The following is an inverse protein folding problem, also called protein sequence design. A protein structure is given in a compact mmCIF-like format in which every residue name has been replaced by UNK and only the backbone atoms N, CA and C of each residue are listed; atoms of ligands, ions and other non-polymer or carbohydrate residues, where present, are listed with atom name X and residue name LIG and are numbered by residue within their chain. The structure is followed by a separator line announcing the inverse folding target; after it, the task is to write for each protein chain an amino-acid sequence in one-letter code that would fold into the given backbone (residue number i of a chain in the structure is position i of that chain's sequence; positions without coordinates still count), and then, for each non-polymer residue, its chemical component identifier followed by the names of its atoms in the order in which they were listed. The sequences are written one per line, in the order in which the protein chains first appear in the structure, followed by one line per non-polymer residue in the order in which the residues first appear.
data_IF_081785283405
#
_entry.id   IF_081785283405
#
_cell.length_a   1.000
_cell.length_b   1.000
_cell.length_c   1.000
_cell.angle_alpha   90.00
_cell.angle_beta   90.00
_cell.angle_gamma   90.00
#
_symmetry.space_group_name_H-M   'P 1'
#
loop_
_entity.id
_entity.type
_entity.pdbx_description
1 polymer ?
#
# COMPACT_ATOMS: atom_id res chain seq x y z
N UNK A 1 12.70 -15.90 -7.79
CA UNK A 1 13.75 -15.06 -7.37
C UNK A 1 15.07 -15.40 -7.31
N UNK A 2 15.35 -16.53 -6.44
CA UNK A 2 16.47 -17.07 -6.51
C UNK A 2 16.86 -18.17 -7.96
N UNK A 3 16.09 -18.40 -8.52
CA UNK A 3 16.24 -19.25 -9.88
C UNK A 3 16.34 -18.46 -10.81
N UNK A 4 16.12 -17.06 -10.70
CA UNK A 4 16.43 -16.16 -11.93
C UNK A 4 15.32 -16.11 -12.80
N UNK A 5 13.86 -17.00 -12.29
CA UNK A 5 12.64 -16.89 -13.50
C UNK A 5 11.65 -15.82 -13.05
N UNK A 6 11.74 -15.43 -12.12
CA UNK A 6 11.26 -14.32 -11.85
C UNK A 6 12.46 -12.62 -10.88
N UNK A 7 12.27 -11.37 -12.37
CA UNK A 7 13.36 -10.61 -12.10
C UNK A 7 12.98 -9.47 -11.67
N UNK A 8 11.23 -8.97 -12.05
CA UNK A 8 10.81 -7.86 -11.66
C UNK A 8 9.05 -8.08 -11.25
N UNK A 9 8.60 -6.70 -10.96
CA UNK A 9 7.49 -7.03 -10.14
C UNK A 9 6.88 -7.12 -8.94
N UNK A 10 5.74 -7.25 -8.63
CA UNK A 10 5.14 -6.79 -6.89
C UNK A 10 6.33 -7.96 -6.48
N UNK A 11 5.70 -8.76 -6.79
CA UNK A 11 6.28 -10.51 -5.70
C UNK A 11 7.75 -10.39 -5.55
N UNK A 12 8.38 -10.45 -6.76
CA UNK A 12 10.17 -10.04 -7.08
C UNK A 12 10.30 -9.06 -5.55
N UNK A 13 9.89 -7.88 -5.58
CA UNK A 13 10.39 -6.89 -4.68
C UNK A 13 9.76 -7.26 -3.35
N UNK A 14 8.67 -7.70 -2.82
CA UNK A 14 8.07 -8.19 -1.86
C UNK A 14 9.59 -9.29 -1.33
N UNK A 15 9.93 -9.98 -1.83
CA UNK A 15 10.83 -11.19 -1.52
C UNK A 15 11.86 -10.88 -1.75
N UNK A 16 12.39 -10.02 -2.16
CA UNK A 16 14.01 -9.38 -2.38
C UNK A 16 14.36 -8.43 -1.57
N UNK A 17 12.86 -7.58 -1.18
CA UNK A 17 12.86 -7.09 0.06
C UNK A 17 12.53 -7.27 1.81
N UNK A 18 12.05 -8.35 1.70
CA UNK A 18 11.59 -9.11 2.89
C UNK A 18 9.95 -7.80 3.45
N UNK A 19 9.67 -7.67 2.06
CA UNK A 19 8.06 -6.97 2.75
C UNK A 19 7.11 -8.19 2.72
N UNK A 20 6.27 -8.71 4.23
CA UNK A 20 5.14 -9.90 3.82
C UNK A 20 4.04 -9.44 3.12
N UNK A 21 3.41 -10.52 2.67
CA UNK A 21 2.44 -10.61 1.89
C UNK A 21 1.49 -11.72 1.94
N UNK A 22 0.43 -11.40 1.87
CA UNK A 22 -0.71 -12.65 2.11
C UNK A 22 -0.91 -12.71 0.67
N UNK A 23 -1.24 -14.32 0.16
CA UNK A 23 -1.65 -14.67 -1.14
C UNK A 23 -3.06 -15.04 -1.12
N UNK A 24 -3.87 -14.53 -0.38
CA UNK A 24 -5.56 -15.24 -0.26
C UNK A 24 -6.50 -15.67 -1.84
N UNK A 25 -6.67 -16.48 -1.73
CA UNK A 25 -7.79 -17.02 -2.67
C UNK A 25 -8.82 -15.92 -2.78
N UNK A 26 -9.42 -16.21 -3.93
CA UNK A 26 -11.25 -15.37 -4.43
C UNK A 26 -12.03 -16.30 -4.28
N UNK A 27 -13.26 -15.55 -4.15
CA UNK A 27 -14.63 -16.37 -4.37
C UNK A 27 -14.62 -16.75 -6.00
N UNK A 28 -13.74 -15.95 -6.50
CA UNK A 28 -13.51 -17.10 -8.38
C UNK A 28 -13.35 -18.17 -8.71
N UNK A 29 -11.52 -18.04 -7.24
CA UNK A 29 -10.64 -19.05 -8.46
C UNK A 29 -9.54 -18.34 -6.82
N UNK A 30 -8.48 -19.65 -6.72
CA UNK A 30 -7.26 -19.78 -6.26
C UNK A 30 -6.32 -19.27 -6.90
N UNK A 31 -6.49 -19.14 -7.88
CA UNK A 31 -5.02 -18.69 -8.86
C UNK A 31 -4.36 -19.79 -9.28
N UNK A 32 -3.15 -19.69 -9.28
CA UNK A 32 -1.87 -20.78 -10.20
C UNK A 32 -0.90 -21.31 -8.89
N UNK A 33 -1.23 -19.48 -7.96
CA UNK A 33 0.36 -20.08 -6.90
C UNK A 33 0.01 -21.35 -6.14
N UNK A 34 1.02 -21.83 -6.19
CA UNK A 34 0.48 -23.03 -4.72
C UNK A 34 0.71 -22.94 -3.22
N UNK A 35 1.10 -21.57 -3.04
CA UNK A 35 1.10 -21.32 -1.66
C UNK A 35 -0.11 -20.01 -1.44
N UNK A 36 -1.25 -20.34 -2.60
CA UNK A 36 -2.38 -19.49 -2.01
C UNK A 36 -3.16 -20.00 -1.12
N UNK A 37 -3.87 -19.35 0.22
CA UNK A 37 -4.79 -19.51 1.24
C UNK A 37 -5.89 -19.89 0.35
N UNK A 38 -6.67 -21.10 0.56
CA UNK A 38 -8.07 -21.23 0.21
C UNK A 38 -8.96 -21.28 1.29
N UNK A 39 -8.76 -21.09 2.41
CA UNK A 39 -9.62 -21.21 3.46
C UNK A 39 -9.75 -19.49 3.61
N UNK A 40 -10.66 -19.08 3.54
CA UNK A 40 -10.91 -17.79 3.86
C UNK A 40 -11.45 -17.60 5.03
N UNK A 41 -11.34 -18.14 6.10
CA UNK A 41 -10.91 -17.82 7.24
C UNK A 41 -9.81 -17.64 7.82
N UNK A 42 -8.70 -18.87 7.66
CA UNK A 42 -7.45 -18.60 7.90
C UNK A 42 -6.78 -17.09 6.83
N UNK A 43 -7.31 -16.89 6.22
CA UNK A 43 -6.83 -15.73 5.32
C UNK A 43 -7.42 -14.45 5.79
N UNK A 44 -8.42 -14.39 6.45
CA UNK A 44 -9.08 -13.43 6.94
C UNK A 44 -8.12 -12.88 8.27
N UNK A 45 -8.06 -14.00 8.71
CA UNK A 45 -6.81 -13.39 10.32
C UNK A 45 -5.57 -13.39 9.96
N UNK A 46 -5.01 -13.50 8.77
CA UNK A 46 -3.39 -13.37 8.55
C UNK A 46 -3.75 -11.82 7.96
N UNK A 47 -4.80 -11.29 7.59
CA UNK A 47 -5.12 -9.76 6.68
C UNK A 47 -5.26 -9.12 7.39
N UNK A 48 -5.81 -9.24 8.76
CA UNK A 48 -6.39 -8.66 9.94
C UNK A 48 -5.18 -8.68 10.91
N UNK A 49 -4.16 -9.43 11.10
CA UNK A 49 -2.53 -8.81 11.53
C UNK A 49 -2.47 -7.36 10.63
N UNK A 50 -2.30 -7.17 9.88
CA UNK A 50 -1.88 -6.24 8.73
C UNK A 50 -2.72 -5.19 8.69
N UNK A 51 -3.84 -5.69 8.27
CA UNK A 51 -5.38 -4.29 8.90
C UNK A 51 -4.78 -3.53 10.09
N UNK A 52 -4.79 -4.14 11.62
CA UNK A 52 -4.30 -3.38 12.52
C UNK A 52 -3.28 -1.99 12.88
N UNK A 53 -2.26 -2.58 11.55
CA UNK A 53 -1.22 -2.06 11.74
C UNK A 53 -1.18 -1.07 10.47
N UNK A 54 -2.02 -1.02 9.81
CA UNK A 54 -2.15 -0.52 8.66
C UNK A 54 -2.38 0.87 8.96
N UNK A 55 -1.45 2.02 8.62
CA UNK A 55 -1.68 3.57 8.26
C UNK A 55 -2.56 4.13 7.17
N UNK A 56 -2.29 3.67 5.69
CA UNK A 56 -2.47 3.85 4.52
C UNK A 56 -2.73 2.09 3.84
N UNK A 57 -4.03 2.21 2.70
CA UNK A 57 -4.30 1.12 2.22
C UNK A 57 -4.27 1.59 1.01
N UNK A 58 -3.94 0.89 -0.22
CA UNK A 58 -4.00 1.33 -1.24
C UNK A 58 -4.52 -0.13 -1.97
N UNK A 59 -5.71 0.35 -2.69
CA UNK A 59 -6.68 -1.48 -3.30
C UNK A 59 -6.41 -0.79 -4.37
N UNK A 60 -6.23 -1.90 -5.65
CA UNK A 60 -5.91 -2.29 -6.98
C UNK A 60 -6.70 -3.07 -7.48
N UNK A 61 -7.79 -2.62 -8.59
CA UNK A 61 -7.84 -3.58 -9.39
C UNK A 61 -9.20 -4.77 -8.98
N UNK A 62 -9.78 -4.48 -7.70
CA UNK A 62 -10.33 -5.67 -7.01
C UNK A 62 -11.39 -4.99 -6.10
N UNK A 63 -12.82 -5.33 -6.55
CA UNK A 63 -13.61 -4.79 -6.12
C UNK A 63 -13.98 -5.79 -5.04
N UNK A 64 -14.53 -6.84 -5.26
CA UNK A 64 -14.57 -7.71 -4.00
C UNK A 64 -13.46 -8.02 -2.91
N UNK A 65 -12.14 -8.12 -2.92
CA UNK A 65 -11.11 -7.49 -2.00
C UNK A 65 -11.45 -6.94 -1.44
N UNK A 66 -11.45 -5.67 -2.06
CA UNK A 66 -11.43 -4.58 -1.50
C UNK A 66 -12.37 -3.72 -0.79
N UNK A 67 -13.93 -4.73 -1.03
CA UNK A 67 -15.11 -3.99 0.20
C UNK A 67 -14.50 -5.31 1.10
N UNK A 68 -14.49 -6.88 1.00
CA UNK A 68 -13.92 -7.09 1.96
C UNK A 68 -12.55 -7.08 2.59
N UNK A 69 -11.18 -6.98 2.59
CA UNK A 69 -10.47 -5.53 3.25
C UNK A 69 -10.72 -4.24 4.21
N UNK A 70 -11.70 -3.59 3.29
CA UNK A 70 -12.41 -2.49 4.03
C UNK A 70 -13.05 -2.77 4.83
N UNK A 71 -13.82 -3.68 5.16
CA UNK A 71 -14.72 -3.86 5.98
C UNK A 71 -13.87 -3.88 7.67
N UNK A 72 -12.55 -4.80 7.01
CA UNK A 72 -11.76 -5.02 8.14
C UNK A 72 -10.56 -3.61 8.27
N UNK A 73 -10.68 -2.70 8.19
CA UNK A 73 -10.00 -1.93 8.27
C UNK A 73 -11.25 -0.55 9.51
N UNK A 74 -10.14 -0.17 10.37
CA UNK A 74 -10.72 0.85 11.39
C UNK A 74 -10.59 2.04 10.41
N UNK A 75 -11.69 2.62 10.59
CA UNK A 75 -11.83 4.30 10.04
C UNK A 75 -10.60 4.96 10.67
N UNK A 76 -10.74 5.17 11.97
CA UNK A 76 -9.31 5.63 12.73
C UNK A 76 -8.24 4.77 13.64
N UNK A 77 -6.77 5.48 13.71
CA UNK A 77 -5.62 5.18 14.23
C UNK A 77 -5.74 5.99 15.49
N UNK A 78 -5.47 5.27 16.79
CA UNK A 78 -5.28 5.80 17.92
C UNK A 78 -3.45 5.71 17.93
N UNK A 79 -2.82 6.97 17.71
CA UNK A 79 -1.99 7.22 17.73
C UNK A 79 -0.94 7.35 19.47
N UNK A 80 0.58 6.73 19.42
CA UNK A 80 1.02 6.70 21.02
C UNK A 80 0.57 7.69 21.64
N UNK A 81 0.32 9.07 21.51
CA UNK A 81 -0.11 10.43 22.58
C UNK A 81 -1.35 10.38 22.53
N UNK A 82 -2.04 9.24 22.21
CA UNK A 82 -3.73 9.01 22.29
C UNK A 82 -4.26 10.60 21.34
N UNK A 83 -3.79 11.20 20.41
CA UNK A 83 -4.79 11.77 19.28
C UNK A 83 -4.95 10.74 18.15
N UNK A 84 -6.27 11.10 17.67
CA UNK A 84 -6.84 9.90 16.30
C UNK A 84 -6.20 10.57 14.90
N UNK A 85 -5.86 9.58 14.12
CA UNK A 85 -5.61 9.89 12.96
C UNK A 85 -6.73 9.21 11.78
N UNK A 86 -7.56 9.40 11.17
CA UNK A 86 -7.70 8.77 10.03
C UNK A 86 -7.18 7.73 9.48
N UNK A 87 -7.53 6.87 9.11
CA UNK A 87 -7.00 5.88 8.00
C UNK A 87 -7.51 6.02 6.60
N UNK A 88 -5.95 6.24 5.97
CA UNK A 88 -6.54 6.60 4.41
C UNK A 88 -6.69 5.52 3.56
N UNK A 89 -7.74 5.73 2.55
CA UNK A 89 -8.00 4.48 1.62
C UNK A 89 -7.84 5.07 0.34
N UNK A 90 -7.11 4.03 -0.19
CA UNK A 90 -7.18 4.86 -2.03
C UNK A 90 -7.78 3.37 -2.80
N UNK A 91 -8.73 3.44 -3.37
CA UNK A 91 -9.44 2.53 -4.58
C UNK A 91 -9.38 2.71 -5.74
N UNK A 92 -8.29 1.88 -6.62
CA UNK A 92 -8.26 2.63 -8.03
C UNK A 92 -8.43 0.91 -8.62
N UNK A 93 -9.60 1.30 -9.95
CA UNK A 93 -10.01 0.82 -10.88
C UNK A 93 -10.53 1.78 -12.44
N UNK A 94 -10.60 0.76 -13.13
CA UNK A 94 -10.56 1.13 -14.66
C UNK A 94 -12.32 1.86 -14.52
N UNK A 95 -13.08 1.15 -13.62
CA UNK A 95 -14.20 1.36 -13.91
C UNK A 95 -14.84 2.56 -12.68
N UNK A 96 -15.61 3.82 -13.34
CA UNK A 96 -15.99 4.81 -12.56
C UNK A 96 -16.98 3.91 -11.37
N UNK A 97 -17.90 2.94 -11.72
CA UNK A 97 -18.39 2.78 -11.61
C UNK A 97 -18.54 2.29 -9.55
N UNK A 98 -17.33 1.08 -9.71
CA UNK A 98 -16.46 0.35 -8.96
C UNK A 98 -16.23 1.23 -7.79
N UNK A 99 -15.15 2.67 -8.36
CA UNK A 99 -14.38 3.72 -7.57
C UNK A 99 -15.34 3.98 -6.66
N UNK A 100 -16.80 4.57 -7.00
CA UNK A 100 -17.63 5.46 -6.74
C UNK A 100 -17.98 4.32 -5.69
N UNK A 101 -18.33 3.14 -5.52
CA UNK A 101 -19.23 2.40 -4.58
C UNK A 101 -17.99 2.28 -3.67
N UNK A 102 -16.99 1.95 -3.92
CA UNK A 102 -15.49 1.82 -3.47
C UNK A 102 -15.05 2.95 -2.20
N UNK A 103 -15.28 3.97 -1.97
CA UNK A 103 -15.44 5.01 -1.88
C UNK A 103 -16.20 5.34 -0.77
N UNK A 104 -17.82 5.04 -1.23
CA UNK A 104 -18.58 5.01 -0.23
C UNK A 104 -18.63 4.65 0.76
N UNK A 105 -17.67 3.17 1.00
CA UNK A 105 -17.38 2.00 1.58
C UNK A 105 -16.20 2.16 2.61
N UNK A 106 -15.35 2.86 2.18
CA UNK A 106 -14.11 3.02 2.56
C UNK A 106 -14.27 3.77 3.77
N UNK A 107 -12.85 3.87 4.35
CA UNK A 107 -12.80 4.82 5.61
C UNK A 107 -13.18 6.34 5.74
N UNK A 108 -13.00 6.81 6.92
CA UNK A 108 -13.28 8.19 6.96
C UNK A 108 -12.85 9.25 5.92
N UNK A 109 -11.19 8.71 5.44
CA UNK A 109 -10.61 9.38 4.47
C UNK A 109 -10.15 8.43 3.49
N UNK A 110 -11.55 8.44 2.56
CA UNK A 110 -11.51 7.36 1.40
C UNK A 110 -11.02 8.21 -0.68
N UNK A 111 -10.23 7.78 -0.71
CA UNK A 111 -10.24 8.52 -2.12
C UNK A 111 -10.12 7.45 -3.75
N UNK A 112 -10.91 8.02 -4.33
CA UNK A 112 -11.43 7.28 -5.72
C UNK A 112 -9.97 7.24 -6.73
N UNK A 113 -9.47 6.59 -7.41
CA UNK A 113 -8.54 7.29 -9.07
C UNK A 113 -9.19 6.40 -9.88
N UNK A 114 -9.78 6.77 -11.07
CA UNK A 114 -10.55 6.43 -12.26
C UNK A 114 -9.02 6.29 -13.05
N UNK A 115 -8.27 4.65 -13.01
CA UNK A 115 -7.49 4.61 -14.15
C UNK A 115 -7.26 3.33 -14.21
N UNK A 116 -6.56 2.85 -15.25
CA UNK A 116 -5.82 1.42 -15.56
C UNK A 116 -4.84 1.11 -14.24
N UNK A 117 -4.36 0.28 -13.54
CA UNK A 117 -3.70 -0.42 -12.69
C UNK A 117 -2.17 0.08 -13.22
N UNK A 118 -1.87 -0.10 -14.34
CA UNK A 118 -0.94 -0.66 -14.59
C UNK A 118 0.07 0.96 -14.73
N UNK A 119 -0.98 1.83 -15.30
CA UNK A 119 -0.73 3.29 -15.85
C UNK A 119 -0.69 3.94 -13.68
N UNK A 120 -1.43 3.58 -13.24
CA UNK A 120 -1.35 3.90 -11.45
C UNK A 120 -0.01 3.58 -11.06
N UNK A 121 0.87 2.36 -11.11
CA UNK A 121 1.78 1.96 -10.45
C UNK A 121 2.91 2.95 -11.29
N UNK A 122 3.24 3.09 -12.39
CA UNK A 122 3.62 3.77 -13.16
C UNK A 122 3.93 5.23 -13.04
N UNK A 123 2.85 5.75 -12.11
CA UNK A 123 2.95 6.99 -11.84
C UNK A 123 3.29 7.35 -10.59
N UNK A 124 2.50 6.61 -10.17
CA UNK A 124 3.00 6.50 -8.33
C UNK A 124 4.56 6.23 -8.15
N UNK A 125 5.13 5.11 -8.95
CA UNK A 125 6.53 5.23 -8.53
C UNK A 125 7.38 6.43 -8.91
N UNK A 126 7.60 7.09 -10.00
CA UNK A 126 7.93 8.15 -10.77
C UNK A 126 7.73 9.11 -9.36
N UNK A 127 6.70 9.62 -8.94
CA UNK A 127 6.53 10.57 -8.24
C UNK A 127 6.65 10.15 -6.75
N UNK A 128 7.10 8.48 -6.29
CA UNK A 128 7.60 8.58 -4.84
C UNK A 128 9.41 8.51 -5.28
N UNK A 129 9.56 8.21 -6.18
CA UNK A 129 11.06 8.17 -6.80
C UNK A 129 12.03 9.28 -6.59
N UNK A 130 10.71 10.45 -6.94
CA UNK A 130 11.29 12.11 -7.56
C UNK A 130 11.05 12.68 -6.20
N UNK A 131 9.67 12.34 -4.98
CA UNK A 131 9.78 12.93 -3.73
C UNK A 131 11.54 12.17 -2.77
N UNK A 132 11.45 11.13 -3.04
CA UNK A 132 12.69 10.56 -1.94
C UNK A 132 14.05 11.28 -2.34
N UNK A 133 13.82 10.96 -4.02
CA UNK A 133 15.36 11.80 -4.23
C UNK A 133 15.71 13.16 -3.81
N UNK A 134 14.40 14.06 -3.89
CA UNK A 134 14.35 15.66 -3.21
C UNK A 134 14.69 16.00 -1.56
N UNK A 135 13.88 14.55 -1.04
CA UNK A 135 14.29 14.64 0.85
C UNK A 135 15.80 14.17 0.68
N UNK A 136 16.23 13.62 0.01
CA UNK A 136 17.64 12.97 0.18
C UNK A 136 18.84 14.39 -0.05
N UNK A 137 18.63 15.28 -0.72
CA UNK A 137 19.02 16.20 -1.34
C UNK A 137 19.09 17.31 -0.30
N UNK A 138 17.72 17.46 0.14
CA UNK A 138 17.14 18.18 1.70
C UNK A 138 18.05 18.29 2.76
N UNK A 139 18.55 17.08 3.29
CA UNK A 139 18.95 16.12 4.29
C UNK A 139 20.17 17.09 3.93
N UNK A 140 20.98 16.31 2.79
CA UNK A 140 22.01 16.80 2.82
C UNK A 140 22.90 18.50 2.66
N UNK A 141 21.61 19.40 2.33
CA UNK A 141 21.98 20.55 2.45
C UNK A 141 21.85 21.36 3.78
N UNK A 142 21.02 20.52 4.97
CA UNK A 142 20.90 21.17 6.73
C UNK A 142 22.05 20.16 7.17
N UNK A 143 22.68 19.54 6.29
CA UNK A 143 24.03 19.21 7.00
C UNK A 143 25.37 19.69 6.63
N UNK A 144 25.09 20.87 5.90
CA UNK A 144 26.51 21.74 5.52
C UNK A 144 27.35 22.06 7.21
N UNK A 145 28.94 21.89 7.37
CA UNK A 145 28.77 22.25 8.38
C UNK A 145 28.83 23.79 8.35
N UNK A 146 28.66 24.63 9.58
CA UNK A 146 28.98 26.04 9.91
C UNK A 146 30.38 25.99 10.18
N UNK A 147 31.01 26.77 8.98
CA UNK A 147 32.33 26.81 9.36
C UNK A 147 32.23 27.85 10.90
N UNK A 148 33.15 28.08 11.87
CA UNK A 148 33.28 28.81 12.67
C UNK A 148 33.74 29.27 11.98
N UNK A 149 33.85 30.77 11.57
CA UNK A 149 34.44 32.04 11.72
C UNK A 149 35.42 32.50 12.81
N UNK A 150 36.47 31.62 13.13
CA UNK A 150 37.45 32.48 13.96
C UNK A 150 37.81 33.71 13.55
N UNK A 151 37.67 34.54 13.99
CA UNK A 151 38.13 35.90 14.07
C UNK A 151 39.56 35.79 15.30
N UNK A 152 40.56 36.40 14.35
CA UNK A 152 41.37 37.03 15.05
C UNK A 152 41.37 38.43 15.62
#
# INVERSE_FOLDING_TARGET
VKSGLLREGIMHACVTHGIPFVLAGSIRDDGPLPDTITDVVRAQELMREHAQRTTMAIMIATALHTIAFGNMLPSYVIEKDGSFRPLTTIAVDSSEFVVSKLKDRGTHQAFGVITNAQDFLHVLRYFVEAETANRATSRDYGRAPVHAASGA
#
